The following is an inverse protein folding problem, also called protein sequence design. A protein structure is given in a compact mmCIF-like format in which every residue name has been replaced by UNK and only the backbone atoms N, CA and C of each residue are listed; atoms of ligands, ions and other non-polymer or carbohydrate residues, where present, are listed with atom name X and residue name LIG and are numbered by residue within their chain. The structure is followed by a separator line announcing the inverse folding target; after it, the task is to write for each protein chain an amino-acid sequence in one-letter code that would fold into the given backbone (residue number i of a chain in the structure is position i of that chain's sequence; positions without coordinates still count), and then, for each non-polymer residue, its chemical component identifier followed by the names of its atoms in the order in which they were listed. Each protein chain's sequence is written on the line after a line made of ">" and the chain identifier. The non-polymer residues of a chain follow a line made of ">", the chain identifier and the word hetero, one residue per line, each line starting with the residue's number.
data_IF_761396109402
#
_entry.id   IF_761396109402
#
_cell.length_a   1.000
_cell.length_b   1.000
_cell.length_c   1.000
_cell.angle_alpha   90.00
_cell.angle_beta   90.00
_cell.angle_gamma   90.00
#
_symmetry.space_group_name_H-M   'P 1'
#
loop_
_entity.id
_entity.type
_entity.pdbx_description
1 polymer ?
#
# COMPACT_ATOMS: atom_id res chain seq x y z
N UNK A 1 6.34 12.21 -0.49
CA UNK A 1 7.30 10.92 -0.28
C UNK A 1 8.02 11.77 0.42
N UNK A 2 9.00 12.29 -1.03
CA UNK A 2 10.77 13.13 -0.63
C UNK A 2 10.32 14.11 0.45
N UNK A 3 9.66 14.75 1.05
CA UNK A 3 10.07 15.97 1.85
C UNK A 3 9.47 15.27 3.39
N UNK A 4 9.23 13.68 3.23
CA UNK A 4 8.92 12.92 4.41
C UNK A 4 10.37 12.39 4.60
N UNK A 5 10.79 12.00 3.95
CA UNK A 5 12.39 11.26 3.67
C UNK A 5 13.49 12.69 4.43
N UNK A 6 13.04 13.84 3.49
CA UNK A 6 14.25 14.65 4.44
C UNK A 6 14.21 14.91 5.88
N UNK A 7 12.89 15.35 6.33
CA UNK A 7 12.38 15.51 7.60
C UNK A 7 12.82 13.97 8.64
N UNK A 8 12.77 12.76 7.72
CA UNK A 8 13.38 11.69 8.87
C UNK A 8 14.80 11.75 8.79
N UNK A 9 15.35 11.81 7.89
CA UNK A 9 17.06 11.95 7.57
C UNK A 9 17.79 13.28 8.71
N UNK A 10 16.98 14.38 9.11
CA UNK A 10 17.27 15.52 9.73
C UNK A 10 17.26 14.96 11.12
N UNK A 11 15.98 14.35 11.12
CA UNK A 11 15.59 13.68 12.62
C UNK A 11 16.41 12.84 13.18
N UNK A 12 16.88 11.40 12.18
CA UNK A 12 17.81 10.71 12.22
C UNK A 12 18.99 11.16 12.76
N UNK A 13 19.86 12.28 11.69
CA UNK A 13 20.94 12.71 12.13
C UNK A 13 21.11 13.45 13.45
N UNK A 14 20.09 14.28 13.70
CA UNK A 14 19.70 14.71 15.19
C UNK A 14 19.76 13.82 16.20
N UNK A 15 18.85 12.55 16.09
CA UNK A 15 18.99 11.34 16.92
C UNK A 15 20.47 10.65 17.45
N UNK A 16 21.06 11.21 16.54
CA UNK A 16 22.66 10.45 16.42
C UNK A 16 23.38 10.93 17.23
N UNK A 17 22.81 12.73 17.08
CA UNK A 17 23.73 13.55 17.87
C UNK A 17 23.10 13.46 19.51
N UNK A 18 22.25 13.30 19.62
CA UNK A 18 21.05 13.39 21.15
C UNK A 18 21.28 12.48 21.41
N UNK A 19 21.70 11.23 20.98
CA UNK A 19 21.78 9.92 21.76
C UNK A 19 20.52 9.35 21.94
N UNK A 20 19.50 10.08 21.36
CA UNK A 20 18.15 9.64 21.96
C UNK A 20 17.12 9.19 20.51
N UNK A 21 17.03 7.96 20.20
CA UNK A 21 16.68 7.66 18.90
C UNK A 21 14.92 7.61 18.80
N UNK A 22 14.85 8.74 18.28
CA UNK A 22 13.29 8.66 18.10
C UNK A 22 13.02 8.36 16.91
N UNK A 23 11.69 7.19 16.88
CA UNK A 23 11.12 6.45 15.99
C UNK A 23 10.25 6.80 14.77
N UNK A 24 10.72 7.13 13.84
CA UNK A 24 9.91 7.78 12.83
C UNK A 24 9.62 6.08 12.41
N UNK A 25 8.48 6.20 11.60
CA UNK A 25 7.92 4.69 11.95
C UNK A 25 8.85 3.45 10.37
N UNK A 26 9.04 4.03 9.31
CA UNK A 26 10.27 3.91 8.26
C UNK A 26 11.34 3.61 8.58
N UNK A 27 11.77 4.81 8.89
CA UNK A 27 13.09 4.08 9.84
C UNK A 27 13.50 3.29 10.83
N UNK A 28 12.10 3.07 12.18
CA UNK A 28 11.73 2.24 12.97
C UNK A 28 11.84 0.86 12.24
N UNK A 29 10.86 0.48 10.96
CA UNK A 29 10.72 -0.58 10.16
C UNK A 29 12.41 -1.09 9.69
N UNK A 30 12.79 0.02 9.17
CA UNK A 30 14.31 -0.44 8.67
C UNK A 30 15.28 -1.34 10.12
N UNK A 31 14.61 -0.12 10.82
CA UNK A 31 15.71 -0.38 11.82
C UNK A 31 15.83 -1.89 12.73
N UNK A 32 14.00 -2.21 12.60
CA UNK A 32 13.51 -3.83 13.34
C UNK A 32 14.21 -4.66 12.20
N UNK A 33 13.82 -4.07 11.02
CA UNK A 33 14.39 -5.09 10.32
C UNK A 33 16.06 -5.79 10.58
N UNK A 34 16.80 -4.73 10.28
CA UNK A 34 18.07 -4.24 10.23
C UNK A 34 19.01 -4.72 11.41
N UNK A 35 17.92 -4.38 13.00
CA UNK A 35 18.44 -4.96 14.35
C UNK A 35 17.99 -6.13 14.53
N UNK A 36 17.17 -6.92 13.75
CA UNK A 36 16.68 -8.12 13.95
C UNK A 36 18.03 -8.91 13.00
N UNK A 37 18.30 -8.67 11.83
CA UNK A 37 19.02 -9.37 11.12
C UNK A 37 20.04 -9.19 11.76
N UNK A 38 20.61 -8.05 12.45
CA UNK A 38 22.00 -8.69 12.96
C UNK A 38 21.99 -9.00 14.10
N UNK A 39 21.04 -9.34 15.24
CA UNK A 39 21.13 -9.99 16.06
C UNK A 39 20.51 -11.49 16.01
N UNK A 40 20.30 -11.93 14.65
CA UNK A 40 19.88 -12.90 14.17
C UNK A 40 20.35 -13.68 13.22
N UNK A 41 20.58 -15.07 12.88
CA UNK A 41 20.87 -15.83 11.92
C UNK A 41 19.80 -15.96 11.03
N UNK A 42 19.74 -15.32 10.14
CA UNK A 42 18.23 -15.61 9.28
C UNK A 42 18.81 -16.43 8.16
N UNK A 43 18.37 -17.57 7.97
CA UNK A 43 18.73 -18.19 6.48
C UNK A 43 17.71 -18.33 5.51
N UNK A 44 17.68 -17.24 4.36
CA UNK A 44 16.88 -17.21 3.30
C UNK A 44 17.21 -17.86 2.43
N UNK A 45 16.58 -18.62 2.07
CA UNK A 45 16.32 -19.57 0.36
C UNK A 45 16.63 -18.82 -0.46
N UNK A 46 17.09 -18.91 -1.78
CA UNK A 46 17.50 -18.78 -2.87
C UNK A 46 15.93 -18.39 -3.37
N UNK A 47 14.84 -19.18 -3.05
CA UNK A 47 13.45 -19.46 -3.46
C UNK A 47 12.64 -18.07 -2.65
N UNK A 48 12.57 -17.83 -1.67
CA UNK A 48 12.28 -17.04 -0.81
C UNK A 48 12.72 -15.51 -1.32
N UNK A 49 13.99 -15.49 -1.40
CA UNK A 49 14.85 -14.22 -1.79
C UNK A 49 13.89 -13.87 -3.23
N UNK A 50 13.87 -14.76 -3.88
CA UNK A 50 13.10 -14.61 -5.45
C UNK A 50 11.88 -14.12 -5.39
N UNK A 51 10.98 -15.29 -3.89
CA UNK A 51 9.53 -15.02 -4.27
C UNK A 51 9.19 -13.32 -3.24
N UNK A 52 10.26 -13.12 -2.27
CA UNK A 52 10.38 -11.82 -1.89
C UNK A 52 10.73 -10.91 -3.49
N UNK A 53 10.97 -10.60 -4.10
CA UNK A 53 11.51 -9.60 -4.95
C UNK A 53 10.34 -9.68 -5.95
N UNK A 54 9.30 -10.52 -6.31
CA UNK A 54 7.93 -10.87 -6.85
C UNK A 54 6.99 -10.05 -6.09
N UNK A 55 6.86 -10.13 -4.60
CA UNK A 55 5.94 -9.67 -4.01
C UNK A 55 6.28 -8.55 -3.83
N UNK A 56 7.51 -7.65 -3.72
CA UNK A 56 8.02 -6.21 -4.12
C UNK A 56 7.32 -5.42 -5.06
N UNK A 57 7.79 -6.38 -6.63
CA UNK A 57 7.63 -5.62 -7.81
C UNK A 57 5.69 -5.73 -7.70
N UNK A 58 4.93 -6.63 -7.82
CA UNK A 58 3.91 -7.07 -7.53
C UNK A 58 3.12 -5.64 -6.99
N UNK A 59 3.90 -4.82 -5.41
CA UNK A 59 3.26 -4.29 -4.63
C UNK A 59 2.96 -3.13 -5.56
N UNK A 60 4.70 -2.67 -5.21
CA UNK A 60 5.10 -1.58 -6.88
C UNK A 60 4.10 -1.28 -8.06
N UNK A 61 4.17 -2.45 -8.16
CA UNK A 61 2.86 -2.39 -9.76
C UNK A 61 1.67 -1.98 -9.28
N UNK A 62 1.46 -2.65 -8.50
CA UNK A 62 -0.12 -2.42 -8.34
C UNK A 62 -0.25 -0.85 -7.25
N UNK A 63 0.29 0.09 -6.53
CA UNK A 63 0.40 0.71 -5.64
C UNK A 63 0.24 2.17 -6.93
N UNK A 64 1.48 1.65 -7.73
CA UNK A 64 2.01 3.17 -8.44
C UNK A 64 0.93 2.93 -10.04
N UNK A 65 0.86 1.86 -10.47
CA UNK A 65 -0.57 1.78 -11.33
C UNK A 65 -1.72 2.06 -11.08
N UNK A 66 -2.30 1.77 -9.72
CA UNK A 66 -3.52 2.08 -9.32
C UNK A 66 -3.68 3.56 -9.33
N UNK A 67 -2.44 4.40 -8.66
CA UNK A 67 -2.51 6.07 -8.67
C UNK A 67 -2.59 6.90 -9.69
N UNK A 68 -1.62 6.04 -10.73
CA UNK A 68 -1.22 6.65 -11.85
C UNK A 68 -2.26 6.62 -13.12
N UNK A 69 -3.16 5.96 -12.52
CA UNK A 69 -4.73 5.54 -13.60
C UNK A 69 -5.42 6.45 -13.24
N UNK A 70 -5.67 6.54 -11.69
CA UNK A 70 -6.73 7.79 -11.08
C UNK A 70 -6.31 8.95 -11.62
N UNK A 71 -5.06 9.59 -11.49
CA UNK A 71 -4.53 10.75 -12.42
C UNK A 71 -4.82 10.95 -13.55
N UNK A 72 -4.84 9.79 -14.38
CA UNK A 72 -4.69 9.89 -15.95
C UNK A 72 -6.55 9.98 -16.14
N UNK A 73 -7.28 9.70 -15.74
CA UNK A 73 -8.67 9.34 -15.99
C UNK A 73 -9.08 10.92 -15.43
N UNK A 74 -8.31 10.99 -14.54
CA UNK A 74 -9.18 12.94 -13.75
C UNK A 74 -8.38 13.99 -15.16
N UNK A 75 -7.08 13.84 -15.52
CA UNK A 75 -7.17 14.58 -16.84
C UNK A 75 -7.78 14.30 -18.13
N UNK A 76 -7.33 13.04 -18.18
CA UNK A 76 -8.60 12.76 -19.60
C UNK A 76 -9.43 11.39 -19.53
N UNK A 77 -10.79 12.10 -18.79
CA UNK A 77 -11.86 10.67 -19.12
C UNK A 77 -11.38 9.60 -19.93
N UNK A 78 -11.18 9.61 -21.06
CA UNK A 78 -11.18 9.11 -22.21
C UNK A 78 -10.07 8.27 -22.55
N UNK A 79 -8.86 8.26 -21.73
CA UNK A 79 -7.78 8.14 -22.11
C UNK A 79 -8.05 5.99 -21.93
N UNK A 80 -7.45 5.37 -22.69
CA UNK A 80 -7.66 3.80 -22.92
C UNK A 80 -7.12 3.43 -21.34
N UNK A 81 -7.51 2.58 -20.48
CA UNK A 81 -7.70 1.56 -19.62
C UNK A 81 -6.72 -0.18 -19.67
N UNK A 82 -5.56 0.13 -19.78
CA UNK A 82 -5.16 -1.40 -20.62
C UNK A 82 -5.82 -1.71 -21.46
N UNK A 83 -5.60 -0.68 -22.61
CA UNK A 83 -6.30 -1.39 -23.92
C UNK A 83 -8.02 -1.02 -24.11
N UNK A 84 -8.42 -0.71 -22.99
CA UNK A 84 -9.93 -0.54 -23.62
C UNK A 84 -10.76 0.91 -23.13
N UNK A 85 -11.82 1.63 -24.05
CA UNK A 85 -12.28 2.02 -23.11
C UNK A 85 -12.55 2.40 -21.72
N UNK A 86 -12.39 3.25 -20.68
CA UNK A 86 -12.46 3.26 -19.30
C UNK A 86 -14.18 3.04 -18.92
N UNK A 87 -14.45 2.18 -18.30
CA UNK A 87 -15.78 1.93 -17.62
C UNK A 87 -15.85 3.01 -16.50
N UNK A 88 -17.32 3.94 -16.41
CA UNK A 88 -17.73 4.92 -15.74
C UNK A 88 -18.86 4.81 -15.14
N UNK A 89 -19.21 5.07 -13.87
CA UNK A 89 -20.36 5.16 -13.18
C UNK A 89 -20.64 6.34 -12.75
N UNK A 90 -22.17 6.56 -13.29
CA UNK A 90 -22.44 8.09 -12.99
C UNK A 90 -21.57 9.27 -13.58
N UNK A 91 -20.60 8.86 -14.61
CA UNK A 91 -19.93 10.08 -15.33
C UNK A 91 -18.48 10.16 -13.92
N UNK A 92 -18.66 9.87 -13.30
CA UNK A 92 -17.77 10.30 -12.43
C UNK A 92 -16.36 9.67 -11.37
N UNK A 93 -16.98 8.05 -11.32
CA UNK A 93 -16.03 6.79 -10.59
C UNK A 93 -16.12 6.28 -11.96
N UNK A 94 -14.25 5.61 -11.74
CA UNK A 94 -13.81 4.93 -12.53
C UNK A 94 -13.80 3.27 -12.08
N UNK A 95 -14.49 2.30 -12.85
CA UNK A 95 -14.48 1.13 -12.33
C UNK A 95 -14.06 0.10 -14.04
N UNK A 96 -12.95 0.59 -14.01
CA UNK A 96 -11.92 -0.35 -14.75
C UNK A 96 -10.46 -0.41 -14.32
N UNK A 97 -9.62 -1.23 -14.79
CA UNK A 97 -8.60 -1.34 -14.67
C UNK A 97 -8.18 -1.98 -12.94
N UNK A 98 -7.22 -1.27 -12.39
CA UNK A 98 -7.46 -1.74 -10.73
C UNK A 98 -8.74 -1.04 -10.13
N UNK A 99 -9.28 0.05 -10.72
CA UNK A 99 -10.16 0.56 -9.66
C UNK A 99 -11.66 -0.41 -10.03
N UNK A 100 -11.01 -1.43 -10.99
CA UNK A 100 -12.53 -2.25 -11.69
C UNK A 100 -12.23 -3.56 -10.29
N UNK A 101 -11.43 -4.35 -10.19
CA UNK A 101 -10.88 -4.98 -9.45
C UNK A 101 -11.27 -5.11 -8.21
N UNK A 102 -10.54 -3.82 -6.99
CA UNK A 102 -11.10 -3.48 -5.62
C UNK A 102 -10.87 -2.04 -5.85
N UNK A 103 -12.13 -1.39 -4.80
CA UNK A 103 -12.33 -0.07 -4.90
C UNK A 103 -10.67 0.31 -4.01
N UNK A 104 -10.17 -0.16 -3.06
CA UNK A 104 -8.97 0.41 -3.08
C UNK A 104 -7.78 -0.21 -3.14
N UNK A 105 -7.71 -0.96 -4.46
CA UNK A 105 -6.19 -1.45 -5.04
C UNK A 105 -5.08 -1.04 -4.61
N UNK A 106 -4.59 0.30 -4.27
CA UNK A 106 -3.50 1.20 -4.41
C UNK A 106 -3.43 0.69 -2.61
N UNK A 107 -4.07 0.22 -1.38
CA UNK A 107 -3.75 -0.38 -0.39
C UNK A 107 -3.31 -1.36 -0.55
N UNK A 108 -3.83 -2.29 -1.15
CA UNK A 108 -2.88 -3.81 -1.47
C UNK A 108 -2.09 -3.36 -1.62
N UNK A 109 -1.53 -2.51 -2.69
CA UNK A 109 0.00 -2.60 -3.26
C UNK A 109 1.32 -1.94 -2.05
N UNK A 110 0.13 -1.26 -1.42
CA UNK A 110 0.73 -0.56 -0.38
C UNK A 110 1.37 -1.45 0.83
N UNK A 111 0.22 -2.51 1.22
CA UNK A 111 0.41 -3.57 1.86
C UNK A 111 1.40 -4.94 1.57
N UNK A 112 1.58 -4.84 0.15
CA UNK A 112 2.33 -5.61 -0.34
C UNK A 112 3.89 -5.53 -0.28
N UNK A 113 4.04 -3.86 -0.50
CA UNK A 113 5.56 -2.93 -0.04
C UNK A 113 5.73 -3.14 1.22
N UNK A 114 4.99 -2.84 2.15
CA UNK A 114 5.25 -3.31 3.32
C UNK A 114 5.94 -4.71 4.29
N UNK A 115 4.73 -5.40 3.34
CA UNK A 115 5.24 -6.91 4.10
C UNK A 115 6.52 -7.01 3.25
N UNK A 116 6.96 -7.02 1.75
CA UNK A 116 8.07 -6.93 1.45
C UNK A 116 9.18 -6.58 2.34
N UNK A 117 9.47 -5.36 2.84
CA UNK A 117 10.47 -4.85 3.70
C UNK A 117 10.71 -5.90 5.28
N UNK A 118 9.64 -7.08 5.53
CA UNK A 118 9.66 -7.64 6.38
C UNK A 118 9.80 -8.92 6.28
N UNK A 119 9.38 -9.53 5.04
CA UNK A 119 9.49 -10.83 4.79
C UNK A 119 11.21 -11.31 4.99
N UNK A 120 12.19 -10.84 4.44
CA UNK A 120 13.77 -11.31 4.71
C UNK A 120 14.07 -11.46 6.16
N UNK A 121 13.32 -11.20 6.70
CA UNK A 121 13.86 -11.35 8.38
C UNK A 121 12.85 -12.82 8.84
N UNK A 122 12.59 -13.83 8.00
CA UNK A 122 11.64 -14.82 8.33
C UNK A 122 10.45 -14.80 9.20
N UNK A 123 9.67 -15.91 9.76
CA UNK A 123 8.35 -15.73 10.50
C UNK A 123 8.85 -15.89 12.36
N UNK A 124 10.01 -16.23 12.38
CA UNK A 124 10.12 -16.73 13.68
C UNK A 124 9.94 -15.35 15.21
N UNK A 125 9.95 -14.35 14.80
CA UNK A 125 9.48 -12.98 15.71
C UNK A 125 8.72 -12.20 14.97
N UNK A 126 7.63 -11.98 15.47
CA UNK A 126 6.75 -10.62 15.03
C UNK A 126 7.04 -9.33 15.06
N UNK A 127 8.41 -8.78 15.75
CA UNK A 127 9.12 -7.95 15.59
C UNK A 127 9.25 -7.04 14.38
N UNK A 128 9.75 -7.69 13.18
CA UNK A 128 9.83 -7.41 11.75
C UNK A 128 8.87 -6.98 11.44
N UNK A 129 7.37 -7.34 11.72
CA UNK A 129 6.23 -7.16 10.83
C UNK A 129 5.28 -6.16 11.90
N UNK A 130 5.48 -5.89 12.36
CA UNK A 130 5.08 -4.55 13.01
C UNK A 130 4.67 -3.46 12.28
N UNK A 131 5.05 -3.04 11.47
CA UNK A 131 5.00 -2.22 10.46
C UNK A 131 3.89 -2.61 9.42
N UNK A 132 3.90 -3.81 8.92
CA UNK A 132 2.56 -4.04 7.84
C UNK A 132 1.56 -4.16 8.64
N UNK A 133 1.44 -5.20 9.79
CA UNK A 133 0.52 -4.91 10.89
C UNK A 133 -0.16 -3.61 10.99
N UNK A 134 0.76 -2.55 11.54
CA UNK A 134 0.26 -1.72 11.83
C UNK A 134 -0.88 -0.40 10.75
N UNK A 135 -0.12 -1.22 9.44
CA UNK A 135 0.06 -0.32 8.20
C UNK A 135 -1.78 -0.68 7.79
N UNK A 136 -1.73 -2.28 8.07
CA UNK A 136 -2.95 -2.98 7.61
C UNK A 136 -4.29 -2.71 8.42
N UNK A 137 -3.85 -2.27 10.06
CA UNK A 137 -5.01 -1.60 10.72
C UNK A 137 -5.41 0.00 10.42
N UNK A 138 -4.54 0.68 10.07
CA UNK A 138 -4.81 1.94 9.53
C UNK A 138 -4.92 2.04 8.14
N UNK A 139 -5.03 1.24 7.17
CA UNK A 139 -5.25 1.36 5.60
C UNK A 139 -7.24 0.44 6.17
N UNK A 140 -7.38 -0.54 6.76
CA UNK A 140 -9.00 -0.77 6.90
C UNK A 140 -9.37 0.22 7.39
N UNK A 141 -9.05 0.93 8.45
CA UNK A 141 -9.92 2.09 9.39
C UNK A 141 -10.09 3.03 8.20
N UNK A 142 -9.05 3.16 7.11
CA UNK A 142 -9.22 4.32 6.26
C UNK A 142 -10.08 4.35 5.27
N UNK A 143 -9.95 3.20 4.78
CA UNK A 143 -10.80 2.32 3.91
C UNK A 143 -12.02 2.64 4.52
N UNK A 144 -12.80 2.18 5.71
CA UNK A 144 -14.01 2.52 6.31
C UNK A 144 -14.25 3.85 6.42
N UNK A 145 -13.47 4.78 6.55
CA UNK A 145 -13.83 6.22 6.45
C UNK A 145 -13.91 6.84 4.94
N UNK A 146 -12.88 6.24 3.84
CA UNK A 146 -13.48 6.73 2.74
C UNK A 146 -14.56 6.43 2.28
N UNK A 147 -14.93 4.88 2.12
CA UNK A 147 -16.40 4.79 1.84
C UNK A 147 -17.32 5.27 2.07
N UNK A 148 -17.28 5.21 3.76
CA UNK A 148 -18.71 6.49 4.17
C UNK A 148 -18.86 7.77 4.19
N UNK A 149 -17.77 8.34 3.52
CA UNK A 149 -17.60 9.57 2.32
C UNK A 149 -17.76 9.83 1.39
N UNK A 150 -17.48 8.75 0.65
CA UNK A 150 -18.05 8.63 -0.65
C UNK A 150 -19.55 8.00 -1.28
N UNK A 151 -20.02 7.47 -0.12
CA UNK A 151 -21.47 6.98 -0.28
C UNK A 151 -22.56 8.53 0.36
N UNK A 152 -22.19 9.19 1.25
CA UNK A 152 -22.60 10.66 1.11
C UNK A 152 -22.86 11.46 0.12
N UNK A 153 -21.15 11.27 -0.49
CA UNK A 153 -21.11 12.37 -1.40
C UNK A 153 -21.95 12.02 -2.75
N UNK A 154 -21.72 10.28 -3.22
CA UNK A 154 -22.12 9.82 -4.44
C UNK A 154 -23.45 9.36 -4.19
N UNK A 155 -24.07 8.92 -3.24
CA UNK A 155 -25.19 8.13 -2.82
C UNK A 155 -25.61 6.79 -4.09
N UNK A 156 -26.58 6.82 -4.48
CA UNK A 156 -26.78 5.92 -5.90
C UNK A 156 -26.01 5.64 -6.32
N UNK A 157 -25.20 6.49 -7.21
CA UNK A 157 -24.09 6.19 -7.96
C UNK A 157 -22.92 5.17 -7.03
N UNK A 158 -22.59 5.38 -5.95
CA UNK A 158 -21.50 4.68 -5.17
C UNK A 158 -22.45 3.06 -5.05
N UNK A 159 -23.68 3.21 -4.97
CA UNK A 159 -24.04 2.04 -4.29
C UNK A 159 -24.19 1.37 -5.76
N UNK A 160 -24.47 1.71 -7.30
CA UNK A 160 -24.21 1.18 -8.36
C UNK A 160 -22.49 0.52 -8.49
N UNK A 161 -21.19 1.83 -7.78
CA UNK A 161 -20.28 1.38 -8.27
C UNK A 161 -19.42 0.00 -7.00
N UNK A 162 -20.52 -0.04 -5.83
CA UNK A 162 -20.32 -1.05 -4.98
C UNK A 162 -20.52 -2.14 -5.34
N UNK A 163 -21.69 -2.39 -6.20
CA UNK A 163 -22.62 -3.74 -6.44
C UNK A 163 -21.30 -4.54 -7.86
N UNK A 164 -20.90 -3.33 -8.80
CA UNK A 164 -20.03 -3.86 -9.70
C UNK A 164 -18.78 -3.91 -9.24
N UNK A 165 -17.98 -3.10 -8.17
CA UNK A 165 -16.59 -3.64 -7.48
C UNK A 165 -16.53 -3.84 -6.44
N UNK A 166 -16.97 -5.28 -5.66
CA UNK A 166 -17.94 -5.61 -4.39
C UNK A 166 -16.27 -5.72 -3.44
N UNK A 167 -15.28 -5.76 -3.86
CA UNK A 167 -14.05 -6.11 -3.10
C UNK A 167 -13.49 -4.34 -2.80
N UNK A 168 -13.18 -4.39 -1.20
CA UNK A 168 -12.71 -3.35 -0.74
C UNK A 168 -11.42 -3.11 -0.97
N UNK A 169 -10.42 -3.81 -0.57
CA UNK A 169 -8.90 -4.10 -0.28
C UNK A 169 -8.58 -5.48 -1.04
N UNK A 170 -9.13 -6.52 -0.80
CA UNK A 170 -8.28 -7.62 -1.33
C UNK A 170 -9.91 -8.30 -2.24
N UNK A 171 -9.23 -8.58 -3.53
CA UNK A 171 -10.14 -8.97 -4.69
C UNK A 171 -11.04 -10.58 -4.27
N UNK A 172 -11.98 -10.54 -3.79
CA UNK A 172 -12.47 -12.23 -3.41
C UNK A 172 -12.69 -12.71 -2.79
N UNK A 173 -12.26 -11.76 -1.53
CA UNK A 173 -11.58 -11.57 0.17
C UNK A 173 -12.25 -10.46 0.81
N UNK A 174 -12.21 -9.52 0.55
CA UNK A 174 -12.43 -8.24 1.80
C UNK A 174 -12.89 -6.79 0.67
#
# INVERSE_FOLDING_TARGET
>A
MMGWLIINLSVLAKSVQDGSLSQSMILYQLFCAGWWLLNNKVELTTAAAIANCFVFLIGYLVFRGANKQKHIFKQNPKALIWGKPPKVIGGKLLASGYWGIARHSNYLGDLLLALSFSLPCGLSSPIPYFYPIYLFILLVWRERRDEARCAEKYKDIWAEYCRLVPWRIFPYLY
#
